data_IF_091840612286
#
_entry.id   IF_091840612286
#
_cell.length_a   1.000
_cell.length_b   1.000
_cell.length_c   1.000
_cell.angle_alpha   90.00
_cell.angle_beta   90.00
_cell.angle_gamma   90.00
#
_symmetry.space_group_name_H-M   'P 1'
#
loop_
_entity.id
_entity.type
_entity.pdbx_description
1 polymer ?
#
# COMPACT_ATOMS: atom_id res chain seq x y z
N UNK A 1 30.68 -37.96 -5.64
CA UNK A 1 30.15 -36.54 -5.88
C UNK A 1 31.12 -36.25 -5.08
N UNK A 2 32.19 -35.19 -6.24
CA UNK A 2 33.19 -34.46 -5.67
C UNK A 2 32.66 -32.97 -5.10
N UNK A 3 33.64 -32.71 -3.73
CA UNK A 3 33.32 -31.62 -2.90
C UNK A 3 33.01 -30.21 -3.92
N UNK A 4 33.51 -30.66 -4.64
CA UNK A 4 33.72 -29.07 -5.98
C UNK A 4 31.98 -29.13 -6.42
N UNK A 5 31.31 -30.66 -6.60
CA UNK A 5 29.68 -30.12 -7.26
C UNK A 5 29.05 -29.89 -6.62
N UNK A 6 29.31 -29.96 -4.87
CA UNK A 6 28.15 -29.52 -3.77
C UNK A 6 28.39 -28.02 -3.33
N UNK A 7 29.62 -27.79 -3.70
CA UNK A 7 29.90 -25.97 -3.50
C UNK A 7 29.23 -25.09 -4.42
N UNK A 8 29.38 -25.83 -5.71
CA UNK A 8 29.05 -25.08 -6.73
C UNK A 8 27.19 -25.06 -6.96
N UNK A 9 26.33 -26.23 -6.78
CA UNK A 9 24.87 -25.91 -6.19
C UNK A 9 24.87 -25.05 -4.82
N UNK A 10 25.43 -25.83 -4.10
CA UNK A 10 24.93 -24.66 -3.18
C UNK A 10 25.18 -22.69 -3.55
N UNK A 11 26.07 -22.82 -4.26
CA UNK A 11 26.41 -21.67 -4.72
C UNK A 11 24.96 -20.78 -5.81
N UNK A 12 24.78 -21.43 -6.83
CA UNK A 12 23.78 -21.26 -7.13
C UNK A 12 21.93 -21.18 -6.83
N UNK A 13 21.99 -21.86 -5.67
CA UNK A 13 20.88 -22.54 -4.44
C UNK A 13 20.97 -20.62 -4.06
N UNK A 14 21.92 -20.47 -3.83
CA UNK A 14 22.15 -19.43 -2.46
C UNK A 14 22.28 -17.80 -3.81
N UNK A 15 22.24 -17.95 -4.89
CA UNK A 15 21.93 -16.94 -5.51
C UNK A 15 21.02 -16.74 -5.66
N UNK A 16 20.06 -17.41 -6.20
CA UNK A 16 18.65 -18.14 -6.77
C UNK A 16 17.41 -17.41 -4.95
N UNK A 17 18.27 -17.61 -4.16
CA UNK A 17 17.10 -17.29 -3.33
C UNK A 17 16.88 -15.86 -2.40
N UNK A 18 19.03 -15.35 -3.20
CA UNK A 18 18.98 -13.54 -3.31
C UNK A 18 18.08 -12.95 -4.07
N UNK A 19 18.38 -13.48 -5.40
CA UNK A 19 17.24 -12.65 -6.13
C UNK A 19 15.77 -12.89 -5.78
N UNK A 20 15.22 -14.31 -5.42
CA UNK A 20 14.07 -14.18 -4.75
C UNK A 20 13.79 -13.54 -3.56
N UNK A 21 14.45 -12.75 -3.03
CA UNK A 21 14.36 -11.97 -1.58
C UNK A 21 14.89 -10.55 -2.25
N UNK A 22 15.39 -10.13 -3.27
CA UNK A 22 15.20 -8.99 -4.06
C UNK A 22 14.01 -8.66 -4.50
N UNK A 23 13.83 -9.62 -5.47
CA UNK A 23 12.00 -9.14 -6.24
C UNK A 23 11.05 -9.04 -5.14
N UNK A 24 11.21 -9.92 -4.41
CA UNK A 24 10.13 -9.20 -3.16
C UNK A 24 10.48 -7.86 -2.19
N UNK A 25 11.19 -7.57 -2.09
CA UNK A 25 11.61 -6.06 -2.03
C UNK A 25 11.17 -5.07 -2.82
N UNK A 26 11.62 -5.60 -4.03
CA UNK A 26 11.03 -4.22 -5.30
C UNK A 26 9.99 -4.89 -5.29
N UNK A 27 9.17 -6.33 -5.34
CA UNK A 27 7.52 -5.85 -5.10
C UNK A 27 6.93 -4.67 -4.11
N UNK A 28 7.31 -5.13 -2.70
CA UNK A 28 7.04 -4.20 -1.99
C UNK A 28 7.32 -2.83 -1.81
N UNK A 29 8.41 -2.21 -2.18
CA UNK A 29 8.68 -1.35 -2.89
C UNK A 29 7.76 -0.17 -3.63
N UNK A 30 7.46 -1.66 -4.86
CA UNK A 30 6.18 -0.44 -5.78
C UNK A 30 4.89 -0.34 -5.47
N UNK A 31 4.60 -1.75 -4.49
CA UNK A 31 3.09 -1.69 -3.51
C UNK A 31 3.05 -0.50 -2.75
N UNK A 32 4.25 -0.13 -1.93
CA UNK A 32 4.37 1.26 -0.97
C UNK A 32 4.23 2.52 -1.79
N UNK A 33 5.03 2.39 -3.58
CA UNK A 33 4.69 4.01 -3.92
C UNK A 33 3.24 3.72 -4.29
N UNK A 34 2.82 2.90 -5.02
CA UNK A 34 0.88 2.99 -5.41
C UNK A 34 0.30 3.17 -4.25
N UNK A 35 0.30 2.42 -3.21
CA UNK A 35 -0.25 2.62 -1.76
C UNK A 35 -0.44 4.18 -1.53
N UNK A 36 1.03 4.75 -1.96
CA UNK A 36 1.25 6.63 -1.34
C UNK A 36 0.15 6.94 -2.63
N UNK A 37 0.13 7.01 -3.61
CA UNK A 37 -0.49 7.71 -4.69
C UNK A 37 -1.88 7.44 -4.35
N UNK A 38 -2.36 6.56 -4.41
CA UNK A 38 -3.77 6.16 -4.29
C UNK A 38 -4.40 7.02 -3.40
N UNK A 39 -3.36 6.91 -1.60
CA UNK A 39 -3.87 7.39 -0.21
C UNK A 39 -4.33 8.78 -0.66
N UNK A 40 -3.15 9.71 -1.44
CA UNK A 40 -3.17 10.66 -1.97
C UNK A 40 -4.29 11.43 -2.35
N UNK A 41 -4.69 10.74 -3.42
CA UNK A 41 -5.76 11.13 -4.59
C UNK A 41 -7.08 10.62 -3.81
N UNK A 42 -7.45 9.89 -2.48
CA UNK A 42 -8.16 9.65 -1.58
C UNK A 42 -8.10 10.88 -0.69
N UNK A 43 -6.99 11.21 -0.22
CA UNK A 43 -7.06 12.42 0.91
C UNK A 43 -7.81 13.70 -0.11
N UNK A 44 -7.73 14.03 -1.13
CA UNK A 44 -7.23 15.14 -2.05
C UNK A 44 -9.41 15.22 -2.36
N UNK A 45 -9.65 13.87 -2.30
CA UNK A 45 -11.57 13.71 -2.59
C UNK A 45 -12.07 13.80 -1.45
N UNK A 46 -11.80 13.00 -0.68
CA UNK A 46 -12.54 13.62 0.99
C UNK A 46 -12.30 15.03 1.57
N UNK A 47 -11.21 15.96 0.98
CA UNK A 47 -11.23 17.37 1.26
C UNK A 47 -12.42 17.75 0.30
N UNK A 48 -12.25 17.75 -1.03
CA UNK A 48 -13.39 18.43 -1.91
C UNK A 48 -14.67 17.99 -1.45
N UNK A 49 -14.87 16.48 -0.74
CA UNK A 49 -16.51 16.19 -0.68
C UNK A 49 -16.57 16.77 0.82
N UNK A 50 -15.88 17.17 1.81
CA UNK A 50 -15.75 18.23 2.71
C UNK A 50 -16.31 19.18 2.41
N UNK A 51 -15.17 20.26 1.20
CA UNK A 51 -16.02 21.44 1.12
C UNK A 51 -17.28 21.08 0.50
N UNK A 52 -17.93 20.49 -0.27
CA UNK A 52 -18.88 20.67 -1.28
C UNK A 52 -19.79 20.21 0.18
N UNK A 53 -19.76 19.58 1.26
CA UNK A 53 -20.96 19.40 2.28
C UNK A 53 -20.45 20.47 2.79
N UNK A 54 -20.42 21.54 2.96
CA UNK A 54 -20.17 22.89 3.91
C UNK A 54 -21.13 23.65 2.89
N UNK A 55 -21.01 23.69 1.58
CA UNK A 55 -21.98 24.30 0.58
C UNK A 55 -23.41 23.20 0.86
N UNK A 56 -23.90 22.67 1.21
CA UNK A 56 -24.66 21.39 1.08
C UNK A 56 -25.87 21.73 1.46
N UNK A 57 -27.07 22.30 1.51
CA UNK A 57 -28.46 22.36 2.56
C UNK A 57 -28.76 21.12 3.13
N UNK A 58 -29.15 21.06 4.02
CA UNK A 58 -29.35 19.60 4.69
C UNK A 58 -30.70 19.25 3.49
N UNK A 59 -30.37 17.54 3.67
CA UNK A 59 -31.09 17.07 2.77
C UNK A 59 -30.84 15.86 2.13
N UNK A 60 -31.66 14.95 1.29
CA UNK A 60 -31.10 13.53 0.80
C UNK A 60 -29.62 13.25 0.21
N UNK A 61 -29.63 14.57 -0.61
CA UNK A 61 -28.03 14.76 -1.23
C UNK A 61 -27.08 15.00 -0.03
N UNK A 62 -27.13 16.00 1.30
CA UNK A 62 -26.26 16.24 2.00
C UNK A 62 -25.87 14.86 2.96
N UNK A 63 -27.02 14.13 3.00
CA UNK A 63 -26.70 12.52 3.73
C UNK A 63 -25.99 11.60 2.64
N UNK A 64 -26.06 12.04 1.69
CA UNK A 64 -25.61 10.61 0.86
C UNK A 64 -24.11 11.21 0.46
N UNK A 65 -23.67 12.24 0.21
CA UNK A 65 -22.18 12.90 1.03
C UNK A 65 -21.66 12.44 1.86
N UNK A 66 -21.98 12.82 2.88
CA UNK A 66 -21.76 12.69 4.11
C UNK A 66 -21.26 10.71 4.16
N UNK A 67 -21.92 10.05 4.08
CA UNK A 67 -21.80 8.70 3.77
C UNK A 67 -20.69 8.28 2.96
N UNK A 68 -20.70 9.07 1.53
CA UNK A 68 -19.65 9.08 0.62
C UNK A 68 -18.07 9.06 1.60
N UNK A 69 -18.16 10.33 2.27
CA UNK A 69 -17.02 11.30 3.30
C UNK A 69 -16.75 9.94 4.07
N UNK A 70 -17.62 9.52 4.41
CA UNK A 70 -17.32 8.34 5.98
C UNK A 70 -16.77 7.56 5.19
N UNK A 71 -17.01 6.69 3.98
CA UNK A 71 -16.40 5.50 3.47
C UNK A 71 -14.84 5.88 3.06
N UNK A 72 -15.05 7.20 2.42
CA UNK A 72 -13.50 7.03 1.73
C UNK A 72 -12.97 7.28 3.01
N UNK A 73 -12.77 8.14 3.94
CA UNK A 73 -12.00 8.20 5.35
C UNK A 73 -12.08 6.65 6.07
N UNK A 74 -12.93 6.12 6.20
CA UNK A 74 -12.21 4.90 6.67
C UNK A 74 -11.40 3.72 5.83
N UNK A 75 -11.86 3.86 4.51
CA UNK A 75 -10.88 2.95 3.44
C UNK A 75 -9.60 3.70 3.59
N UNK A 76 -9.18 4.94 3.45
CA UNK A 76 -8.16 5.80 3.78
C UNK A 76 -7.27 5.36 5.29
N UNK A 77 -7.99 5.39 6.11
CA UNK A 77 -7.75 5.13 7.41
C UNK A 77 -7.02 3.07 7.65
N UNK A 78 -7.97 2.53 7.02
CA UNK A 78 -7.20 1.13 6.59
C UNK A 78 -6.07 0.99 5.63
N UNK A 79 -5.86 2.41 4.35
CA UNK A 79 -4.58 1.98 3.39
C UNK A 79 -3.41 2.30 4.21
N UNK A 80 -3.82 3.37 5.55
CA UNK A 80 -2.29 4.09 6.25
C UNK A 80 -2.10 2.74 6.96
N UNK A 81 -2.90 1.86 7.45
CA UNK A 81 -2.22 1.12 8.43
C UNK A 81 -1.73 -0.03 7.83
N UNK A 82 -2.24 -0.69 6.50
CA UNK A 82 -1.65 -1.27 5.16
C UNK A 82 0.00 -0.60 4.76
N UNK A 83 0.05 0.56 4.45
CA UNK A 83 1.23 1.48 4.25
C UNK A 83 2.21 1.02 5.67
N UNK A 84 1.61 1.42 6.76
CA UNK A 84 2.90 1.34 7.74
C UNK A 84 3.09 0.30 8.14
N UNK A 85 2.67 -1.39 8.14
CA UNK A 85 2.86 -2.83 8.11
C UNK A 85 4.07 -3.15 6.99
N UNK A 86 3.72 -2.79 5.61
CA UNK A 86 4.65 -2.63 4.45
C UNK A 86 6.17 -2.30 4.80
N UNK A 87 5.76 -1.27 5.38
CA UNK A 87 7.28 -0.51 5.80
C UNK A 87 7.87 -0.90 6.68
N UNK A 88 7.37 -1.88 7.83
CA UNK A 88 7.73 -2.50 8.91
C UNK A 88 8.47 -3.37 8.24
N UNK A 89 7.96 -4.42 7.31
CA UNK A 89 8.24 -5.39 6.50
C UNK A 89 9.30 -5.36 5.85
N UNK A 90 9.74 -4.00 5.68
CA UNK A 90 11.13 -3.41 4.90
C UNK A 90 12.19 -3.44 5.60
N UNK A 91 11.96 -3.05 6.74
CA UNK A 91 13.07 -2.71 7.91
C UNK A 91 13.32 -4.16 8.41
N UNK A 92 12.70 -5.33 8.25
CA UNK A 92 13.28 -6.40 8.53
C UNK A 92 14.33 -6.71 7.99
#
# INVERSE_FOLDING_TARGET
>A
MSLTEVTMKAKTLLAKLSLFFDDNIQGKKREIAALKKLLKQLKAKEKDWQEKLKSLPQGEAFTELEEKILVIHLQRKKGIERLNSLKVSLKK
#
